data_IF_423783582414
#
_entry.id   IF_423783582414
#
_cell.length_a   1.000
_cell.length_b   1.000
_cell.length_c   1.000
_cell.angle_alpha   90.00
_cell.angle_beta   90.00
_cell.angle_gamma   90.00
#
_symmetry.space_group_name_H-M   'P 1'
#
loop_
_entity.id
_entity.type
_entity.pdbx_description
1 polymer ?
#
# COMPACT_ATOMS: atom_id res chain seq x y z
N UNK A 1 0.33 20.77 17.38
CA UNK A 1 0.04 20.57 16.19
C UNK A 1 0.35 19.07 15.82
N UNK A 2 -0.56 18.26 16.04
CA UNK A 2 0.05 16.73 15.43
C UNK A 2 0.81 17.05 13.43
N UNK A 3 1.88 16.70 13.65
CA UNK A 3 2.28 16.65 12.25
C UNK A 3 1.34 16.18 11.29
N UNK A 4 0.72 16.54 10.02
CA UNK A 4 -0.51 15.96 9.27
C UNK A 4 0.65 14.86 8.69
N UNK A 5 1.46 15.08 7.95
CA UNK A 5 2.37 13.58 6.94
C UNK A 5 2.35 12.48 8.59
N UNK A 6 2.99 12.63 9.20
CA UNK A 6 3.13 11.62 10.67
C UNK A 6 1.55 10.90 10.74
N UNK A 7 0.69 11.81 11.05
CA UNK A 7 -0.33 11.09 11.22
C UNK A 7 -1.25 10.30 10.37
N UNK A 8 -0.85 10.83 8.90
CA UNK A 8 -1.35 9.88 7.59
C UNK A 8 -0.47 8.62 7.21
N UNK A 9 1.01 8.87 7.94
CA UNK A 9 1.46 7.49 7.71
C UNK A 9 1.13 6.87 9.01
N UNK A 10 0.84 7.01 9.49
CA UNK A 10 0.08 6.20 11.21
C UNK A 10 -1.11 5.60 10.80
N UNK A 11 -1.90 6.57 10.18
CA UNK A 11 -3.07 5.91 9.88
C UNK A 11 -3.37 4.70 8.48
N UNK A 12 -2.38 4.95 7.88
CA UNK A 12 -2.05 4.25 6.58
C UNK A 12 -1.49 2.92 7.23
N UNK A 13 -0.89 2.60 7.98
CA UNK A 13 0.02 1.82 8.97
C UNK A 13 -0.99 0.75 9.72
N UNK A 14 -1.98 1.79 9.89
CA UNK A 14 -3.14 1.07 10.87
C UNK A 14 -3.95 -0.01 9.82
N UNK A 15 -4.11 0.48 8.87
CA UNK A 15 -5.24 0.38 7.84
C UNK A 15 -4.33 -0.75 6.98
N UNK A 16 -3.33 -1.39 7.17
CA UNK A 16 -2.64 -2.17 6.40
C UNK A 16 -2.77 -3.63 7.53
N UNK A 17 -2.67 -3.86 8.08
CA UNK A 17 -3.51 -5.19 9.25
C UNK A 17 -4.53 -5.46 8.24
N UNK A 18 -4.66 -6.61 8.62
CA UNK A 18 -5.85 -7.69 8.15
C UNK A 18 -7.04 -7.43 8.72
N UNK A 19 -7.47 -6.68 9.22
CA UNK A 19 -8.76 -6.01 9.45
C UNK A 19 -9.97 -5.09 9.48
N UNK A 20 -11.01 -4.88 9.65
CA UNK A 20 -11.78 -4.00 9.81
C UNK A 20 -11.26 -2.82 11.03
N UNK A 21 -11.37 -1.45 11.14
CA UNK A 21 -11.62 -0.66 11.55
C UNK A 21 -12.38 0.26 12.61
N UNK A 22 -12.95 0.59 13.18
CA UNK A 22 -14.16 1.66 13.31
C UNK A 22 -13.41 2.37 13.19
N UNK A 23 -14.01 3.51 12.70
CA UNK A 23 -13.73 5.11 12.93
C UNK A 23 -13.47 5.26 14.56
N UNK A 24 -14.39 4.96 15.35
CA UNK A 24 -14.18 5.34 17.09
C UNK A 24 -12.45 5.01 17.20
N UNK A 25 -12.38 3.87 16.96
CA UNK A 25 -10.84 3.27 17.47
C UNK A 25 -9.43 3.62 16.67
N UNK A 26 -10.16 4.41 15.93
CA UNK A 26 -8.53 4.98 14.48
C UNK A 26 -8.88 6.27 15.39
N UNK A 27 -9.94 7.10 15.92
CA UNK A 27 -10.01 8.56 16.62
C UNK A 27 -9.18 8.44 17.54
N UNK A 28 -9.70 7.11 18.41
CA UNK A 28 -8.75 7.40 20.25
C UNK A 28 -7.44 6.77 19.64
N UNK A 29 -6.68 5.89 18.88
CA UNK A 29 -5.77 5.73 18.48
C UNK A 29 -4.37 6.66 17.57
N UNK A 30 -4.98 7.82 17.37
CA UNK A 30 -4.51 8.78 16.48
C UNK A 30 -4.59 10.40 17.04
N UNK A 31 -5.46 9.71 18.65
CA UNK A 31 -5.58 11.28 19.14
C UNK A 31 -6.41 12.13 18.26
N UNK A 32 -7.11 11.80 17.79
CA UNK A 32 -7.53 13.00 16.90
C UNK A 32 -9.38 12.66 16.98
N UNK A 33 -10.23 13.70 16.20
CA UNK A 33 -11.67 13.34 16.61
C UNK A 33 -12.23 12.85 14.67
N UNK A 34 -13.08 12.00 15.41
CA UNK A 34 -13.93 10.74 13.86
C UNK A 34 -13.83 11.81 12.74
N UNK A 35 -13.80 13.22 12.85
CA UNK A 35 -14.34 13.89 11.46
C UNK A 35 -12.92 13.86 10.88
N UNK A 36 -12.23 13.92 11.76
CA UNK A 36 -10.76 14.19 11.46
C UNK A 36 -10.19 13.05 10.60
N UNK A 37 -10.58 11.98 11.60
CA UNK A 37 -10.24 10.30 10.80
C UNK A 37 -10.81 10.31 9.41
N UNK A 38 -12.04 10.81 8.86
CA UNK A 38 -12.71 10.85 7.92
C UNK A 38 -12.16 11.68 7.70
N UNK A 39 -11.82 12.56 7.42
CA UNK A 39 -11.07 13.88 6.28
C UNK A 39 -9.40 12.93 5.73
N UNK A 40 -8.87 12.49 7.10
CA UNK A 40 -7.79 11.56 6.29
C UNK A 40 -7.99 10.61 5.57
N UNK A 41 -8.83 9.98 5.99
CA UNK A 41 -9.50 8.66 4.90
C UNK A 41 -9.97 9.32 3.44
N UNK A 42 -10.52 10.19 3.64
CA UNK A 42 -10.30 10.57 1.98
C UNK A 42 -9.33 11.08 1.31
N UNK A 43 -8.39 11.72 1.97
CA UNK A 43 -6.65 12.43 1.75
C UNK A 43 -5.85 11.05 1.39
N UNK A 44 -6.31 10.16 1.77
CA UNK A 44 -5.32 8.60 1.84
C UNK A 44 -6.19 8.14 0.07
N UNK A 45 -7.52 8.93 -0.19
CA UNK A 45 -8.44 7.98 -1.35
C UNK A 45 -7.68 8.68 -2.39
N UNK A 46 -7.89 10.13 -2.02
CA UNK A 46 -6.91 11.22 -3.35
C UNK A 46 -5.62 10.89 -3.54
N UNK A 47 -4.66 10.12 -2.80
CA UNK A 47 -3.41 9.57 -2.81
C UNK A 47 -3.21 8.57 -3.48
N UNK A 48 -4.49 7.94 -3.72
CA UNK A 48 -5.08 6.42 -4.53
C UNK A 48 -4.78 5.19 -3.88
N UNK A 49 -4.73 5.46 -2.37
CA UNK A 49 -4.89 4.16 -1.67
C UNK A 49 -6.16 3.60 -0.92
N UNK A 50 -6.72 2.22 -2.07
CA UNK A 50 -8.08 2.17 -1.85
C UNK A 50 -8.67 1.82 -0.51
N UNK A 51 -9.02 2.83 0.32
CA UNK A 51 -9.72 2.45 1.56
C UNK A 51 -11.35 2.21 1.53
N UNK A 52 -11.59 1.56 1.86
CA UNK A 52 -13.49 1.04 2.06
C UNK A 52 -14.09 1.23 3.01
N UNK A 53 -14.76 1.52 2.86
CA UNK A 53 -15.92 2.04 4.10
C UNK A 53 -17.20 0.80 4.35
N UNK A 54 -17.20 -0.04 5.61
CA UNK A 54 -18.42 -0.71 5.62
C UNK A 54 -19.13 0.07 6.46
N UNK A 55 -20.77 0.20 6.18
CA UNK A 55 -21.57 0.31 7.01
C UNK A 55 -22.07 -0.67 7.69
N UNK A 56 -22.64 -0.37 9.11
CA UNK A 56 -23.09 -0.77 10.01
C UNK A 56 -22.52 -0.67 11.27
N UNK A 57 -23.41 -1.78 12.41
CA UNK A 57 -22.86 -1.84 13.75
C UNK A 57 -21.58 -1.76 13.81
N UNK A 58 -20.57 -2.90 13.42
CA UNK A 58 -19.20 -3.02 13.45
C UNK A 58 -18.85 -2.09 12.20
N UNK A 59 -19.45 -1.08 11.17
CA UNK A 59 -18.91 -1.15 9.99
C UNK A 59 -17.94 -0.22 10.63
N UNK A 60 -16.27 -0.47 9.70
CA UNK A 60 -14.75 0.43 9.52
C UNK A 60 -14.40 0.51 8.46
N UNK A 61 -13.14 0.93 8.57
CA UNK A 61 -11.82 1.43 7.45
C UNK A 61 -11.44 0.25 7.42
N UNK A 62 -11.30 -0.21 6.10
CA UNK A 62 -9.96 -1.60 5.74
C UNK A 62 -9.69 -0.70 4.70
N UNK A 63 -7.88 -1.15 4.21
CA UNK A 63 -7.61 -1.19 3.13
C UNK A 63 -7.78 -2.50 2.07
N UNK A 64 -8.22 -2.26 1.47
CA UNK A 64 -8.93 -3.14 0.61
C UNK A 64 -7.07 -3.59 -0.58
N UNK A 65 -7.13 -5.15 -1.04
CA UNK A 65 -6.31 -5.22 -2.23
C UNK A 65 -6.85 -4.04 -3.45
N UNK A 66 -6.28 -3.07 -3.63
CA UNK A 66 -6.29 -2.41 -4.63
C UNK A 66 -5.26 -1.15 -5.09
N UNK A 67 -5.28 -0.60 -6.38
CA UNK A 67 -4.26 0.02 -7.59
C UNK A 67 -2.94 -0.28 -7.30
N UNK A 68 -2.05 -0.81 -6.69
CA UNK A 68 -1.11 -1.38 -6.18
C UNK A 68 -0.55 -2.44 -5.12
N UNK A 69 0.98 -3.31 -5.55
CA UNK A 69 0.88 -4.27 -5.13
C UNK A 69 1.25 -3.68 -3.46
N UNK A 70 0.67 -4.50 -2.39
CA UNK A 70 1.30 -3.88 -1.20
C UNK A 70 3.12 -5.22 -1.45
N UNK A 71 3.74 -4.14 0.10
CA UNK A 71 5.34 -4.47 0.28
C UNK A 71 5.39 -6.13 0.75
N UNK A 72 5.65 -6.79 -0.80
CA UNK A 72 6.22 -8.24 -0.82
C UNK A 72 7.16 -8.45 -0.15
N UNK A 73 6.80 -9.46 0.54
CA UNK A 73 8.41 -10.25 1.41
C UNK A 73 8.48 -12.09 0.19
N UNK A 74 9.98 -11.35 -0.07
CA UNK A 74 10.50 -12.95 -1.23
C UNK A 74 11.42 -13.35 -0.32
N UNK A 75 11.45 -14.73 -1.00
CA UNK A 75 12.67 -15.18 -0.82
C UNK A 75 13.58 -15.44 -1.48
N UNK A 76 15.11 -15.65 -1.20
CA UNK A 76 16.19 -15.85 -2.35
C UNK A 76 15.61 -15.91 -3.41
N UNK A 77 14.95 -17.51 -3.36
CA UNK A 77 14.34 -18.26 -5.06
C UNK A 77 13.60 -17.48 -5.61
N UNK A 78 12.63 -16.85 -5.38
CA UNK A 78 11.31 -15.67 -5.53
C UNK A 78 12.05 -14.74 -6.18
N UNK A 79 12.71 -13.95 -5.37
CA UNK A 79 13.49 -12.73 -5.91
C UNK A 79 14.24 -13.21 -7.64
N UNK A 80 15.37 -14.25 -7.07
CA UNK A 80 16.06 -14.93 -8.85
C UNK A 80 14.94 -15.13 -9.19
N UNK A 81 14.02 -15.42 -9.37
CA UNK A 81 12.78 -16.20 -10.32
C UNK A 81 11.99 -15.17 -10.89
N UNK A 82 11.86 -13.78 -10.80
CA UNK A 82 11.06 -12.50 -10.82
C UNK A 82 12.24 -11.85 -11.50
N UNK A 83 13.66 -11.56 -11.01
CA UNK A 83 14.57 -11.37 -12.16
C UNK A 83 14.72 -11.44 -13.03
N UNK A 84 14.80 -12.88 -13.52
CA UNK A 84 14.91 -13.88 -14.58
C UNK A 84 14.16 -13.29 -15.70
N UNK A 85 12.67 -13.43 -14.42
CA UNK A 85 11.80 -12.83 -15.66
C UNK A 85 11.63 -11.57 -16.04
N UNK A 86 11.84 -10.49 -15.32
CA UNK A 86 12.08 -9.56 -15.60
C UNK A 86 12.85 -8.70 -16.79
N UNK A 87 14.81 -9.79 -16.60
CA UNK A 87 15.31 -9.52 -17.78
C UNK A 87 14.62 -10.23 -19.12
N UNK A 88 14.18 -11.12 -19.05
CA UNK A 88 13.62 -11.86 -20.05
C UNK A 88 12.37 -11.02 -21.09
N UNK A 89 11.76 -10.22 -20.23
CA UNK A 89 10.22 -9.62 -20.74
C UNK A 89 11.05 -7.99 -21.44
N UNK A 90 12.38 -7.93 -20.69
CA UNK A 90 12.97 -6.34 -21.50
C UNK A 90 14.04 -7.01 -22.63
N UNK A 91 14.30 -7.89 -22.71
CA UNK A 91 14.91 -8.68 -23.65
C UNK A 91 14.36 -8.77 -24.98
N UNK A 92 13.56 -9.65 -25.12
CA UNK A 92 12.11 -9.39 -26.07
C UNK A 92 10.98 -10.51 -25.76
N UNK A 93 9.48 -9.29 -26.11
CA UNK A 93 8.40 -10.40 -26.40
C UNK A 93 7.20 -9.30 -26.30
N UNK A 94 6.88 -8.29 -25.64
CA UNK A 94 5.43 -7.75 -25.15
C UNK A 94 5.34 -6.27 -25.82
N UNK A 95 4.87 -5.59 -26.61
CA UNK A 95 4.84 -4.32 -26.88
C UNK A 95 4.75 -3.20 -25.43
N UNK A 96 4.96 -2.54 -25.05
CA UNK A 96 4.52 -1.95 -23.24
C UNK A 96 5.20 -2.70 -22.48
N UNK A 97 5.66 -3.91 -22.59
CA UNK A 97 5.93 -4.11 -21.36
C UNK A 97 7.89 -4.20 -21.22
N UNK A 98 8.42 -3.57 -21.87
CA UNK A 98 9.45 -3.50 -22.25
C UNK A 98 10.34 -2.11 -20.85
N UNK A 99 9.62 -1.16 -20.95
CA UNK A 99 9.93 -0.15 -20.08
C UNK A 99 9.36 -0.71 -18.73
N UNK A 100 8.51 -1.19 -18.73
CA UNK A 100 7.86 -1.80 -17.41
C UNK A 100 8.43 -3.00 -16.36
N UNK A 101 9.54 -3.62 -17.28
CA UNK A 101 9.96 -4.42 -16.89
C UNK A 101 11.72 -4.15 -16.37
N UNK A 102 12.45 -2.84 -16.89
CA UNK A 102 13.50 -2.04 -16.58
C UNK A 102 12.99 -1.43 -15.39
N UNK A 103 12.10 -1.12 -15.33
CA UNK A 103 11.59 -0.03 -13.62
C UNK A 103 11.60 -1.19 -13.03
N UNK A 104 10.80 -2.61 -12.68
CA UNK A 104 10.42 -3.47 -12.00
C UNK A 104 12.05 -3.95 -11.72
N UNK A 105 12.95 -4.34 -12.61
CA UNK A 105 14.23 -4.57 -12.50
C UNK A 105 14.91 -3.90 -11.49
N UNK A 106 15.07 -2.70 -11.65
CA UNK A 106 16.22 -0.98 -10.84
C UNK A 106 15.30 -1.17 -9.63
N UNK A 107 14.21 -1.48 -9.26
CA UNK A 107 13.51 -1.73 -8.19
C UNK A 107 13.96 -3.11 -7.33
N UNK A 108 13.83 -3.92 -7.82
CA UNK A 108 13.95 -5.27 -7.17
C UNK A 108 15.55 -5.31 -6.87
N UNK A 109 16.92 -4.81 -7.82
CA UNK A 109 17.60 -4.78 -7.53
C UNK A 109 18.64 -3.79 -6.34
N UNK A 110 17.77 -2.68 -5.79
CA UNK A 110 17.84 -1.78 -4.69
C UNK A 110 17.55 -2.61 -3.72
N UNK A 111 16.41 -3.94 -3.05
CA UNK A 111 16.30 -3.92 -2.10
C UNK A 111 16.55 -5.45 -1.84
N UNK A 112 17.48 -5.85 -2.88
CA UNK A 112 18.59 -7.55 -2.65
C UNK A 112 19.58 -7.65 -1.95
N UNK A 113 19.71 -8.21 -0.65
CA UNK A 113 20.55 -8.19 0.14
C UNK A 113 22.28 -8.49 -0.29
N UNK A 114 23.22 -7.29 -0.29
CA UNK A 114 24.45 -7.57 -1.21
C UNK A 114 25.23 -8.51 -0.47
#
# INVERSE_FOLDING_TARGET
MTDTPARLLKLLSLLQTPREWPGGELAERLDVSPRTVRRDIDRLRELGYPVEASRGSLGGYRLVAGAAMPPLVLDDEEAVAIAVGLRAGAGHAIEGVDEASVRALAKLEQVLPS
#
